data_IF_124926352652
#
_entry.id   IF_124926352652
#
_cell.length_a   1.000
_cell.length_b   1.000
_cell.length_c   1.000
_cell.angle_alpha   90.00
_cell.angle_beta   90.00
_cell.angle_gamma   90.00
#
_symmetry.space_group_name_H-M   'P 1'
#
loop_
_entity.id
_entity.type
_entity.pdbx_description
1 polymer ?
#
# COMPACT_ATOMS: atom_id res chain seq x y z
N UNK A 1 29.16 9.09 -20.93
CA UNK A 1 28.79 7.34 -20.53
C UNK A 1 27.64 7.59 -20.53
N UNK A 2 26.37 7.11 -21.41
CA UNK A 2 25.34 6.88 -20.78
C UNK A 2 24.77 5.99 -20.64
N UNK A 3 24.52 5.50 -18.90
CA UNK A 3 24.35 4.71 -18.04
C UNK A 3 23.50 4.93 -17.06
N UNK A 4 22.81 6.05 -16.96
CA UNK A 4 21.69 6.59 -15.94
C UNK A 4 20.70 5.64 -16.29
N UNK A 5 19.84 4.92 -15.18
CA UNK A 5 18.91 3.59 -15.25
C UNK A 5 17.86 4.77 -15.75
N UNK A 6 17.49 4.44 -17.04
CA UNK A 6 16.18 4.90 -17.85
C UNK A 6 15.15 5.27 -16.98
N UNK A 7 14.89 5.35 -15.24
CA UNK A 7 13.52 5.15 -14.52
C UNK A 7 13.26 6.80 -14.34
N UNK A 8 11.97 7.34 -14.94
CA UNK A 8 11.62 8.61 -15.63
C UNK A 8 11.02 8.68 -13.38
N UNK A 9 11.32 9.65 -12.89
CA UNK A 9 11.61 9.86 -11.29
C UNK A 9 10.31 10.75 -10.87
N UNK A 10 9.60 11.27 -12.36
CA UNK A 10 8.14 11.92 -11.98
C UNK A 10 7.16 10.35 -12.26
N UNK A 11 7.19 9.61 -12.97
CA UNK A 11 6.62 8.42 -13.31
C UNK A 11 6.56 7.43 -11.80
N UNK A 12 8.05 7.43 -11.47
CA UNK A 12 7.78 6.63 -10.31
C UNK A 12 6.70 7.36 -9.40
N UNK A 13 7.14 8.37 -8.78
CA UNK A 13 6.31 9.02 -7.93
C UNK A 13 4.93 9.07 -8.06
N UNK A 14 4.30 9.16 -9.30
CA UNK A 14 3.51 9.08 -9.73
C UNK A 14 2.66 7.93 -9.50
N UNK A 15 3.11 6.70 -9.43
CA UNK A 15 2.63 4.96 -9.29
C UNK A 15 2.83 4.90 -8.15
N UNK A 16 3.64 5.54 -7.33
CA UNK A 16 3.92 5.22 -6.30
C UNK A 16 3.00 5.81 -5.06
N UNK A 17 2.43 7.03 -5.68
CA UNK A 17 1.54 8.08 -5.11
C UNK A 17 -0.31 6.94 -5.39
N UNK A 18 -0.39 6.39 -6.30
CA UNK A 18 -1.15 5.73 -6.61
C UNK A 18 -1.52 4.09 -5.97
N UNK A 19 -0.21 3.95 -5.53
CA UNK A 19 -0.14 2.80 -4.85
C UNK A 19 -0.82 3.02 -3.33
N UNK A 20 -0.36 4.56 -2.65
CA UNK A 20 -0.55 4.59 -1.51
C UNK A 20 -2.20 5.24 -1.53
N UNK A 21 -2.25 5.48 -2.43
CA UNK A 21 -4.03 5.74 -1.97
C UNK A 21 -4.39 4.74 -2.26
N UNK A 22 -4.80 3.56 -3.42
CA UNK A 22 -5.33 2.38 -3.37
C UNK A 22 -5.25 1.81 -1.89
N UNK A 23 -3.87 2.10 -1.67
CA UNK A 23 -3.94 1.23 -0.14
C UNK A 23 -4.28 1.64 0.88
N UNK A 24 -4.36 2.91 1.05
CA UNK A 24 -5.17 3.72 2.22
C UNK A 24 -6.94 3.51 1.88
N UNK A 25 -7.26 3.53 0.72
CA UNK A 25 -9.04 3.33 0.32
C UNK A 25 -9.16 1.94 0.89
N UNK A 26 -8.08 0.57 0.75
CA UNK A 26 -8.53 -0.30 1.08
C UNK A 26 -8.61 -0.61 2.43
N UNK A 27 -7.23 -0.16 3.55
CA UNK A 27 -7.23 0.08 4.81
C UNK A 27 -8.80 0.38 5.31
N UNK A 28 -9.15 1.75 4.58
CA UNK A 28 -10.18 2.39 4.76
C UNK A 28 -11.50 1.79 4.56
N UNK A 29 -11.11 0.60 3.46
CA UNK A 29 -12.84 -0.12 3.38
C UNK A 29 -12.97 -1.33 4.08
N UNK A 30 -11.85 -1.68 4.81
CA UNK A 30 -11.64 -3.02 5.61
C UNK A 30 -12.19 -2.42 7.23
N UNK A 31 -12.39 -1.07 7.52
CA UNK A 31 -13.24 -0.63 8.69
C UNK A 31 -14.28 -0.96 8.24
N UNK A 32 -15.18 -1.12 7.30
CA UNK A 32 -16.20 -1.12 7.14
C UNK A 32 -16.72 -2.11 7.14
N UNK A 33 -15.89 -3.68 6.95
CA UNK A 33 -16.51 -4.99 6.79
C UNK A 33 -16.42 -5.56 8.01
N UNK A 34 -18.18 -5.83 8.26
CA UNK A 34 -18.65 -5.96 9.87
C UNK A 34 -19.20 -7.43 9.31
N UNK A 35 -18.98 -8.28 10.21
CA UNK A 35 -20.06 -9.52 10.29
C UNK A 35 -21.43 -9.23 10.49
N UNK A 36 -21.85 -8.47 11.36
CA UNK A 36 -23.34 -7.82 11.14
C UNK A 36 -24.01 -8.66 12.52
N UNK A 37 -23.40 -10.27 12.55
CA UNK A 37 -23.81 -11.36 13.22
C UNK A 37 -22.53 -11.93 14.01
N UNK A 38 -22.67 -12.22 15.56
CA UNK A 38 -21.72 -12.81 16.43
C UNK A 38 -22.59 -13.84 17.24
N UNK A 39 -21.63 -14.55 17.26
CA UNK A 39 -22.28 -15.82 18.48
C UNK A 39 -22.83 -15.14 19.62
N UNK A 40 -22.61 -13.59 20.18
CA UNK A 40 -23.45 -12.98 20.76
C UNK A 40 -24.64 -12.41 20.66
N UNK A 41 -24.92 -12.36 19.07
CA UNK A 41 -26.05 -11.71 18.52
C UNK A 41 -27.02 -12.63 18.71
N UNK A 42 -26.80 -13.71 18.45
CA UNK A 42 -27.80 -15.16 17.66
C UNK A 42 -27.73 -15.98 19.10
N UNK A 43 -29.55 -16.25 19.06
CA UNK A 43 -29.30 -17.56 20.29
C UNK A 43 -28.86 -18.85 20.45
N UNK A 44 -28.17 -19.71 21.13
CA UNK A 44 -27.58 -20.68 21.26
C UNK A 44 -27.51 -21.71 20.72
N UNK A 45 -28.91 -21.72 19.99
CA UNK A 45 -29.20 -22.71 18.62
C UNK A 45 -28.24 -22.55 17.25
N UNK A 46 -27.68 -21.06 16.91
CA UNK A 46 -27.18 -20.55 16.20
C UNK A 46 -25.88 -20.35 15.89
N UNK A 47 -25.33 -20.15 17.46
CA UNK A 47 -23.98 -20.05 17.36
C UNK A 47 -22.95 -20.87 16.55
N UNK A 48 -23.49 -22.01 16.30
CA UNK A 48 -22.30 -22.84 16.14
C UNK A 48 -22.06 -22.53 14.61
N UNK A 49 -23.13 -22.04 13.26
CA UNK A 49 -23.29 -21.16 12.40
C UNK A 49 -22.77 -19.98 12.66
N UNK A 50 -22.94 -18.85 13.18
CA UNK A 50 -22.55 -17.34 13.56
C UNK A 50 -20.89 -17.67 14.08
N UNK A 51 -20.95 -18.04 14.24
CA UNK A 51 -18.95 -18.01 14.78
C UNK A 51 -18.42 -18.56 13.41
N UNK A 52 -18.14 -19.32 12.68
CA UNK A 52 -17.73 -19.42 11.85
C UNK A 52 -17.63 -18.52 10.40
N UNK A 53 -19.20 -17.85 10.55
CA UNK A 53 -19.65 -16.56 9.74
C UNK A 53 -18.51 -15.79 9.92
N UNK A 54 -18.60 -15.12 11.55
CA UNK A 54 -17.75 -14.21 11.95
C UNK A 54 -16.85 -14.12 12.00
N UNK A 55 -15.87 -15.24 11.84
CA UNK A 55 -14.60 -15.78 11.92
C UNK A 55 -14.04 -15.36 10.62
N UNK A 56 -14.74 -16.06 9.42
CA UNK A 56 -14.56 -15.50 8.01
C UNK A 56 -14.22 -14.47 7.84
N UNK A 57 -15.47 -13.40 7.95
CA UNK A 57 -15.54 -11.94 7.79
C UNK A 57 -14.38 -10.75 8.34
N UNK A 58 -13.94 -11.75 9.51
CA UNK A 58 -12.60 -11.13 10.20
C UNK A 58 -11.75 -11.38 9.53
N UNK A 59 -11.57 -12.68 8.95
CA UNK A 59 -9.93 -12.91 8.29
C UNK A 59 -10.23 -12.26 7.23
N UNK A 60 -11.24 -12.10 6.38
CA UNK A 60 -11.36 -11.10 5.45
C UNK A 60 -11.36 -9.78 5.61
N UNK A 61 -11.83 -9.27 6.53
CA UNK A 61 -11.51 -7.62 7.25
C UNK A 61 -9.79 -8.05 7.15
N UNK A 62 -8.87 -8.81 8.08
CA UNK A 62 -7.31 -9.10 8.30
C UNK A 62 -6.74 -9.02 6.94
N UNK A 63 -7.30 -9.59 5.86
CA UNK A 63 -6.52 -9.60 4.65
C UNK A 63 -6.42 -7.99 3.41
N UNK A 64 -7.96 -8.10 3.69
CA UNK A 64 -8.08 -6.33 2.76
C UNK A 64 -6.84 -5.49 3.89
N UNK A 65 -6.95 -5.16 4.67
CA UNK A 65 -5.95 -4.54 5.59
C UNK A 65 -4.33 -4.78 5.27
N UNK A 66 -4.27 -6.16 5.34
CA UNK A 66 -2.72 -6.32 5.01
C UNK A 66 -2.02 -6.04 3.58
N UNK A 67 -3.16 -6.32 2.29
CA UNK A 67 -3.29 -6.24 1.30
C UNK A 67 -3.18 -4.57 1.07
N UNK A 68 -3.90 -3.55 1.89
CA UNK A 68 -3.94 -2.25 1.73
C UNK A 68 -2.20 -1.66 2.42
N UNK A 69 -2.26 -1.87 3.32
CA UNK A 69 -0.82 -1.98 3.99
C UNK A 69 0.40 -2.55 3.08
N UNK A 70 0.55 -3.44 2.26
CA UNK A 70 1.67 -3.86 1.73
C UNK A 70 1.90 -2.96 0.58
N UNK A 71 0.36 -2.19 -0.18
CA UNK A 71 -0.08 -1.16 -1.32
C UNK A 71 0.84 -0.25 -1.02
N UNK A 72 0.52 0.27 0.36
CA UNK A 72 1.09 1.53 1.14
C UNK A 72 2.12 1.72 0.67
N UNK A 73 3.30 0.47 1.43
CA UNK A 73 4.42 0.39 1.66
C UNK A 73 5.25 0.15 0.04
N UNK A 74 4.95 -0.41 -1.03
CA UNK A 74 5.31 -0.57 -1.85
C UNK A 74 5.69 0.99 -3.08
N UNK A 75 4.03 2.13 -2.70
CA UNK A 75 4.07 3.19 -2.95
C UNK A 75 5.26 4.14 -2.05
N UNK A 76 5.55 3.76 -1.14
CA UNK A 76 6.33 4.15 -0.66
C UNK A 76 7.77 4.34 -0.63
N UNK A 77 8.53 2.88 -0.96
CA UNK A 77 9.11 2.56 -1.85
C UNK A 77 9.32 3.29 -3.75
N UNK A 78 8.53 3.56 -4.23
CA UNK A 78 8.23 3.90 -5.20
C UNK A 78 9.17 5.35 -5.26
N UNK A 79 7.85 6.15 -4.34
CA UNK A 79 8.42 7.55 -4.15
C UNK A 79 9.76 7.75 -3.80
N UNK A 80 10.46 7.24 -2.46
CA UNK A 80 12.01 7.14 -2.06
C UNK A 80 12.85 7.05 -3.18
N UNK A 81 12.71 5.39 -4.38
CA UNK A 81 13.29 5.45 -5.23
C UNK A 81 13.24 7.16 -6.55
N UNK A 82 12.22 7.19 -6.35
CA UNK A 82 11.80 8.41 -7.03
C UNK A 82 13.18 9.59 -6.86
N UNK A 83 13.10 10.06 -5.39
CA UNK A 83 13.94 11.03 -4.60
C UNK A 83 15.27 10.48 -4.82
N UNK A 84 15.63 8.99 -4.86
CA UNK A 84 16.99 8.71 -4.61
C UNK A 84 17.59 8.86 -6.11
N UNK A 85 16.66 9.04 -7.40
CA UNK A 85 17.21 9.11 -9.08
C UNK A 85 17.32 10.73 -9.13
N UNK A 86 16.35 11.48 -8.83
CA UNK A 86 16.13 12.90 -8.51
C UNK A 86 17.80 13.70 -8.31
N UNK A 87 17.87 13.10 -6.71
CA UNK A 87 18.99 13.66 -5.87
C UNK A 87 20.25 12.76 -6.66
N UNK A 88 20.58 11.74 -7.31
CA UNK A 88 21.10 11.22 -8.22
C UNK A 88 21.95 12.07 -9.35
N UNK A 89 20.92 12.51 -10.27
CA UNK A 89 20.95 13.08 -11.31
C UNK A 89 21.61 14.81 -10.78
N UNK A 90 20.84 15.41 -9.92
CA UNK A 90 21.66 16.87 -9.62
C UNK A 90 22.78 16.83 -8.49
N UNK A 91 23.27 15.81 -8.44
CA UNK A 91 24.88 15.29 -7.93
C UNK A 91 25.60 15.58 -9.25
N UNK A 92 24.71 14.36 -10.38
CA UNK A 92 25.79 14.12 -11.18
C UNK A 92 25.83 15.71 -12.07
N UNK A 93 24.99 16.39 -12.43
CA UNK A 93 24.91 17.77 -13.03
C UNK A 93 25.87 18.90 -12.21
N UNK A 94 25.88 18.70 -10.68
CA UNK A 94 26.70 19.67 -10.26
C UNK A 94 28.11 18.99 -9.92
N UNK A 95 28.61 17.79 -10.08
CA UNK A 95 30.35 17.41 -10.58
C UNK A 95 30.31 18.29 -11.82
N UNK A 96 29.86 17.63 -12.86
CA UNK A 96 30.27 18.23 -14.05
C UNK A 96 30.63 19.56 -14.80
N UNK A 97 29.51 20.32 -13.84
CA UNK A 97 29.37 21.64 -13.75
C UNK A 97 30.67 22.38 -13.38
N UNK A 98 31.23 21.66 -12.36
CA UNK A 98 32.27 22.09 -11.60
C UNK A 98 33.88 21.53 -12.00
N UNK A 99 33.65 20.47 -13.15
CA UNK A 99 34.39 19.88 -13.80
C UNK A 99 35.08 20.65 -15.68
N UNK A 100 34.01 21.39 -15.87
CA UNK A 100 34.32 22.06 -17.18
C UNK A 100 34.40 23.45 -16.90
#
# INVERSE_FOLDING_TARGET
>A
MSGGFTADPGKLNAVGSAYRSEGSELVSAASSVEAGVGSGSVGKAWSDVAKPYADAITRLRETITSYGDAATELGNTLSSAADGYESGEDVGATTFARKG
#
